data_IF_267192868525
#
_entry.id   IF_267192868525
#
_cell.length_a   1.000
_cell.length_b   1.000
_cell.length_c   1.000
_cell.angle_alpha   90.00
_cell.angle_beta   90.00
_cell.angle_gamma   90.00
#
_symmetry.space_group_name_H-M   'P 1'
#
loop_
_entity.id
_entity.type
_entity.pdbx_description
1 polymer ?
#
# COMPACT_ATOMS: atom_id res chain seq x y z
N UNK A 1 51.42 -9.80 -26.16
CA UNK A 1 50.92 -8.28 -25.70
C UNK A 1 49.61 -8.37 -26.33
N UNK A 2 48.41 -7.96 -25.58
CA UNK A 2 46.96 -8.15 -25.37
C UNK A 2 46.56 -9.39 -25.86
N UNK A 3 45.40 -9.67 -24.88
CA UNK A 3 44.11 -9.28 -24.17
C UNK A 3 43.57 -10.27 -23.51
N UNK A 4 43.99 -10.06 -22.10
CA UNK A 4 43.39 -10.42 -20.82
C UNK A 4 42.47 -9.15 -19.98
N UNK A 5 41.11 -8.82 -20.32
CA UNK A 5 40.62 -7.83 -19.51
C UNK A 5 39.58 -7.61 -20.11
N UNK A 6 38.35 -8.74 -20.79
CA UNK A 6 36.82 -8.42 -21.20
C UNK A 6 35.91 -8.68 -20.82
N UNK A 7 36.06 -10.40 -20.21
CA UNK A 7 35.62 -11.17 -19.68
C UNK A 7 34.96 -11.44 -18.54
N UNK A 8 35.37 -10.49 -17.21
CA UNK A 8 34.92 -10.30 -15.77
C UNK A 8 34.03 -9.13 -15.61
N UNK A 9 33.99 -7.82 -16.56
CA UNK A 9 33.27 -6.80 -16.61
C UNK A 9 31.43 -6.94 -16.38
N UNK A 10 31.26 -7.78 -17.69
CA UNK A 10 30.01 -8.46 -18.10
C UNK A 10 28.89 -8.98 -17.13
N UNK A 11 29.91 -9.75 -16.43
CA UNK A 11 28.92 -10.46 -15.60
C UNK A 11 28.58 -9.93 -14.01
N UNK A 12 28.78 -8.97 -13.73
CA UNK A 12 28.99 -7.98 -12.54
C UNK A 12 27.75 -6.94 -13.19
N UNK A 13 27.84 -6.72 -14.44
CA UNK A 13 26.77 -5.64 -14.79
C UNK A 13 25.69 -6.43 -14.99
N UNK A 14 25.39 -7.94 -15.97
CA UNK A 14 24.52 -8.83 -15.95
C UNK A 14 23.93 -8.52 -14.28
N UNK A 15 24.63 -8.92 -13.28
CA UNK A 15 23.92 -9.28 -11.89
C UNK A 15 23.57 -7.71 -11.25
N UNK A 16 24.38 -6.72 -11.64
CA UNK A 16 23.55 -5.35 -11.52
C UNK A 16 22.53 -4.64 -12.04
N UNK A 17 22.42 -5.44 -13.56
CA UNK A 17 21.45 -4.17 -14.31
C UNK A 17 20.03 -4.66 -14.33
N UNK A 18 19.41 -5.90 -13.22
CA UNK A 18 18.35 -5.63 -12.82
C UNK A 18 18.05 -4.54 -11.59
N UNK A 19 18.96 -4.72 -10.45
CA UNK A 19 18.91 -4.01 -9.88
C UNK A 19 18.80 -1.88 -9.81
N UNK A 20 19.56 -1.75 -11.10
CA UNK A 20 19.67 -0.46 -11.47
C UNK A 20 18.28 -0.03 -12.43
N UNK A 21 17.22 -1.13 -13.26
CA UNK A 21 16.23 -0.79 -13.34
C UNK A 21 14.98 -0.82 -12.22
N UNK A 22 15.43 -1.32 -10.95
CA UNK A 22 14.66 -1.28 -9.87
C UNK A 22 15.01 -0.02 -9.17
N UNK A 23 16.13 0.72 -9.12
CA UNK A 23 16.83 2.06 -8.43
C UNK A 23 15.47 3.03 -8.72
N UNK A 24 15.20 3.48 -10.18
CA UNK A 24 14.45 4.28 -10.32
C UNK A 24 12.50 3.92 -9.12
N UNK A 25 12.19 2.86 -9.80
CA UNK A 25 11.00 2.79 -8.87
C UNK A 25 11.47 2.77 -7.28
N UNK A 26 12.39 2.24 -6.24
CA UNK A 26 12.75 2.23 -5.04
C UNK A 26 12.73 3.85 -4.73
N UNK A 27 13.65 4.67 -6.00
CA UNK A 27 13.90 5.90 -5.03
C UNK A 27 12.39 6.63 -5.18
N UNK A 28 11.88 6.65 -5.88
CA UNK A 28 10.58 7.19 -5.70
C UNK A 28 9.28 6.48 -4.78
N UNK A 29 9.52 5.20 -4.53
CA UNK A 29 8.89 4.39 -3.49
C UNK A 29 9.71 5.21 -1.69
N UNK A 30 10.85 4.91 -1.92
CA UNK A 30 11.63 5.27 -0.97
C UNK A 30 11.55 7.17 -0.47
N UNK A 31 11.16 8.25 -1.31
CA UNK A 31 11.07 9.31 -1.06
C UNK A 31 9.42 9.88 -1.55
N UNK A 32 8.30 8.91 -1.59
CA UNK A 32 7.06 9.12 -1.66
C UNK A 32 6.23 8.37 -0.71
N UNK A 33 6.66 7.01 -0.19
CA UNK A 33 6.43 6.31 0.77
C UNK A 33 6.77 6.27 1.98
N UNK A 34 8.14 6.02 1.83
CA UNK A 34 8.77 5.01 3.02
C UNK A 34 9.27 6.47 3.58
N UNK A 35 9.75 7.54 3.20
CA UNK A 35 10.11 8.91 3.51
C UNK A 35 9.10 9.78 4.66
N UNK A 36 7.78 9.75 4.06
CA UNK A 36 6.75 10.41 4.73
C UNK A 36 6.57 9.47 5.73
N UNK A 37 6.17 8.35 5.60
CA UNK A 37 5.80 6.62 6.95
C UNK A 37 6.85 7.15 7.80
N UNK A 38 8.27 7.11 7.98
CA UNK A 38 9.08 7.30 8.65
C UNK A 38 9.24 8.43 9.41
N UNK A 39 8.52 9.51 8.75
CA UNK A 39 8.63 10.84 9.45
C UNK A 39 7.14 11.13 10.58
N UNK A 40 6.43 10.39 9.43
CA UNK A 40 5.04 10.49 10.57
C UNK A 40 5.12 9.46 11.68
N UNK A 41 6.23 8.17 11.42
CA UNK A 41 6.22 7.19 12.88
C UNK A 41 7.35 8.14 14.12
N UNK A 42 8.35 8.85 13.52
CA UNK A 42 9.34 9.71 14.39
C UNK A 42 8.12 10.67 14.95
N UNK A 43 7.26 11.53 14.37
CA UNK A 43 5.97 12.40 14.72
C UNK A 43 5.64 11.49 15.57
N UNK A 44 5.16 10.87 15.36
CA UNK A 44 3.99 10.00 16.76
C UNK A 44 4.38 9.97 18.01
N UNK A 45 5.82 10.40 18.36
CA UNK A 45 6.37 10.43 19.46
C UNK A 45 6.45 11.59 20.16
N UNK A 46 5.95 12.57 19.02
CA UNK A 46 6.58 13.90 19.23
C UNK A 46 4.53 14.82 19.91
N UNK A 47 4.87 16.00 20.72
CA UNK A 47 3.92 16.56 20.88
C UNK A 47 4.66 17.90 19.90
N UNK A 48 3.05 18.11 18.83
CA UNK A 48 3.38 18.91 17.69
C UNK A 48 1.66 19.57 17.41
N UNK A 49 1.67 20.63 18.00
CA UNK A 49 -0.05 21.88 17.74
C UNK A 49 -0.18 21.78 16.24
N UNK A 50 -1.20 22.80 16.09
CA UNK A 50 -1.62 23.22 15.01
C UNK A 50 -1.13 24.28 14.89
N UNK A 51 -0.04 24.96 15.88
CA UNK A 51 0.65 26.11 15.62
C UNK A 51 2.48 25.66 15.10
N UNK A 52 2.52 25.64 13.72
CA UNK A 52 3.43 25.39 12.88
C UNK A 52 4.96 25.56 13.49
N UNK A 53 4.57 26.83 14.09
CA UNK A 53 5.84 27.48 14.79
C UNK A 53 6.63 26.91 15.46
N UNK A 54 5.89 26.11 16.76
CA UNK A 54 6.44 25.61 17.67
C UNK A 54 7.31 24.36 17.58
N UNK A 55 8.62 24.04 17.62
CA UNK A 55 9.32 22.87 17.03
C UNK A 55 8.84 21.82 18.51
N UNK A 56 8.32 20.63 17.39
CA UNK A 56 7.78 19.24 18.28
C UNK A 56 8.74 19.16 19.34
N UNK A 57 8.50 18.36 20.54
CA UNK A 57 8.37 18.58 21.81
C UNK A 57 8.65 16.99 21.51
N UNK A 58 9.61 16.32 22.19
CA UNK A 58 9.40 14.58 22.52
C UNK A 58 8.93 14.46 23.74
N UNK A 59 7.79 13.52 23.46
CA UNK A 59 7.01 12.92 24.42
C UNK A 59 6.80 11.22 25.20
N UNK A 60 7.93 11.08 24.04
CA UNK A 60 7.40 9.64 23.74
C UNK A 60 6.44 9.04 23.59
N UNK A 61 5.87 7.88 24.82
CA UNK A 61 4.72 7.08 24.48
C UNK A 61 3.47 7.68 25.00
N UNK A 62 3.60 9.11 25.11
CA UNK A 62 2.15 9.34 25.97
C UNK A 62 1.02 10.03 25.04
N UNK A 63 1.38 9.96 23.74
CA UNK A 63 0.24 10.10 22.87
C UNK A 63 -0.49 8.73 22.57
N UNK A 64 0.61 7.44 22.42
CA UNK A 64 -0.33 6.37 22.70
C UNK A 64 -1.43 6.03 23.98
N UNK A 65 -0.74 6.37 25.06
CA UNK A 65 -1.28 5.96 26.23
C UNK A 65 -2.65 7.06 26.39
N UNK A 66 -3.17 8.08 25.75
CA UNK A 66 -3.54 9.06 25.55
C UNK A 66 -5.19 8.28 24.60
N UNK A 67 -4.63 8.14 23.80
CA UNK A 67 -5.42 7.10 22.39
C UNK A 67 -6.08 6.02 23.00
N UNK A 68 -5.22 5.40 23.40
CA UNK A 68 -5.92 4.04 24.04
C UNK A 68 -6.57 4.25 25.44
N UNK A 69 -6.89 5.45 25.93
CA UNK A 69 -7.50 6.01 27.16
C UNK A 69 -9.44 6.26 26.39
N UNK A 70 -9.01 6.66 24.47
CA UNK A 70 -10.15 7.75 24.02
C UNK A 70 -11.00 6.30 24.19
N UNK A 71 -12.48 6.86 24.36
CA UNK A 71 -13.56 5.92 23.59
C UNK A 71 -13.86 6.04 22.08
N UNK A 72 -13.43 7.09 21.69
CA UNK A 72 -13.68 7.30 20.03
C UNK A 72 -12.82 6.91 19.32
N UNK A 73 -11.52 6.47 19.82
CA UNK A 73 -10.41 5.40 18.94
C UNK A 73 -11.01 4.39 19.13
N UNK A 74 -11.55 3.73 20.29
CA UNK A 74 -11.53 2.23 20.02
C UNK A 74 -13.00 1.74 19.56
N UNK A 75 -14.16 2.91 19.21
CA UNK A 75 -15.50 3.06 18.86
C UNK A 75 -14.44 3.36 17.29
N UNK A 76 -14.09 3.90 16.77
CA UNK A 76 -13.25 3.82 15.31
C UNK A 76 -13.04 2.98 14.68
N UNK A 77 -11.95 2.23 15.93
CA UNK A 77 -11.60 0.68 15.44
C UNK A 77 -12.70 -0.04 15.14
N UNK A 78 -13.36 -0.32 16.68
CA UNK A 78 -14.36 -1.56 16.24
C UNK A 78 -15.45 -1.29 14.66
N UNK A 79 -15.74 0.16 14.43
CA UNK A 79 -16.22 0.30 12.86
C UNK A 79 -15.82 -0.38 11.99
N UNK A 80 -14.62 0.10 12.43
CA UNK A 80 -13.53 -0.36 10.87
C UNK A 80 -13.70 -1.74 10.73
N UNK A 81 -12.63 -2.51 12.12
CA UNK A 81 -13.42 -4.17 12.09
C UNK A 81 -14.09 -4.38 11.54
N UNK A 82 -15.55 -3.85 11.76
CA UNK A 82 -16.56 -4.46 11.46
C UNK A 82 -17.05 -4.32 10.12
N UNK A 83 -16.89 -2.57 9.37
CA UNK A 83 -16.76 -2.63 7.79
C UNK A 83 -16.08 -3.36 7.22
N UNK A 84 -14.32 -3.88 7.82
CA UNK A 84 -13.63 -5.00 6.94
C UNK A 84 -14.21 -6.08 6.75
N UNK A 85 -14.70 -6.58 7.81
CA UNK A 85 -15.17 -8.05 8.22
C UNK A 85 -16.37 -8.36 7.50
N UNK A 86 -17.35 -7.22 6.91
CA UNK A 86 -18.56 -7.08 6.01
C UNK A 86 -17.83 -7.27 4.67
N UNK A 87 -17.06 -5.79 4.15
CA UNK A 87 -16.97 -5.50 2.81
C UNK A 87 -16.26 -6.62 2.09
N UNK A 88 -14.87 -7.13 2.90
CA UNK A 88 -14.45 -8.13 2.28
C UNK A 88 -14.79 -8.76 1.78
N UNK A 89 -15.43 -10.12 2.40
CA UNK A 89 -16.57 -10.97 2.02
C UNK A 89 -17.46 -10.69 0.90
N UNK A 90 -18.11 -9.80 0.89
CA UNK A 90 -19.10 -9.44 -0.03
C UNK A 90 -17.79 -9.39 -1.49
N UNK A 91 -16.96 -8.34 -1.17
CA UNK A 91 -16.12 -7.99 -2.28
C UNK A 91 -15.32 -9.62 -3.15
N UNK A 92 -15.06 -10.33 -2.45
CA UNK A 92 -14.73 -11.22 -2.92
C UNK A 92 -15.66 -12.55 -3.11
N UNK A 93 -17.37 -12.69 -2.68
CA UNK A 93 -18.25 -13.66 -2.75
C UNK A 93 -18.85 -13.32 -3.99
N UNK A 94 -19.17 -12.03 -4.14
CA UNK A 94 -19.97 -11.73 -5.00
C UNK A 94 -19.51 -11.77 -6.66
N UNK A 95 -18.07 -11.23 -6.76
CA UNK A 95 -17.32 -11.58 -8.03
C UNK A 95 -17.36 -12.90 -8.42
N UNK A 96 -16.79 -13.60 -7.22
CA UNK A 96 -16.59 -15.06 -7.67
C UNK A 96 -17.93 -15.49 -7.72
N UNK A 97 -19.14 -15.67 -7.34
CA UNK A 97 -20.27 -15.93 -8.08
C UNK A 97 -20.90 -15.71 -8.78
N UNK A 98 -20.38 -14.01 -9.34
CA UNK A 98 -21.04 -13.81 -10.80
C UNK A 98 -19.82 -14.31 -11.94
N UNK A 99 -18.67 -14.74 -11.41
CA UNK A 99 -18.26 -15.41 -12.77
C UNK A 99 -18.13 -16.81 -12.55
N UNK A 100 -18.69 -17.51 -11.60
CA UNK A 100 -19.05 -18.74 -11.99
C UNK A 100 -20.04 -18.86 -12.67
N UNK A 101 -21.42 -17.82 -12.46
CA UNK A 101 -22.66 -17.99 -12.81
C UNK A 101 -22.39 -17.30 -14.95
N UNK A 102 -20.97 -16.71 -15.04
CA UNK A 102 -20.54 -16.20 -15.88
C UNK A 102 -20.22 -17.35 -17.05
N UNK A 103 -19.62 -18.54 -16.22
CA UNK A 103 -18.50 -19.30 -17.12
C UNK A 103 -19.40 -20.22 -17.32
N UNK A 104 -21.03 -20.45 -16.87
CA UNK A 104 -21.82 -21.60 -17.02
C UNK A 104 -22.55 -20.87 -18.70
N UNK A 105 -22.15 -21.47 -19.79
CA UNK A 105 -23.09 -21.08 -21.25
C UNK A 105 -24.73 -20.36 -21.08
N UNK A 106 -24.78 -19.44 -20.25
CA UNK A 106 -26.15 -18.56 -19.60
C UNK A 106 -26.44 -18.09 -21.05
N UNK A 107 -27.49 -18.17 -21.31
CA UNK A 107 -28.52 -17.38 -22.44
C UNK A 107 -28.37 -15.63 -21.99
N UNK A 108 -27.70 -14.55 -22.67
CA UNK A 108 -27.57 -13.34 -22.51
C UNK A 108 -26.18 -12.46 -21.98
N UNK A 109 -25.14 -14.15 -22.19
CA UNK A 109 -23.83 -13.24 -21.46
C UNK A 109 -22.88 -12.06 -22.23
N UNK A 110 -23.44 -12.06 -23.23
CA UNK A 110 -23.09 -10.87 -23.88
C UNK A 110 -23.11 -9.23 -23.43
N UNK A 111 -24.93 -9.14 -23.25
CA UNK A 111 -25.24 -8.15 -22.50
C UNK A 111 -24.25 -8.03 -20.88
N UNK A 112 -24.39 -9.04 -20.12
CA UNK A 112 -23.71 -8.95 -19.12
C UNK A 112 -22.33 -9.19 -18.62
N UNK A 113 -21.73 -9.26 -19.89
CA UNK A 113 -19.97 -8.80 -20.04
C UNK A 113 -20.03 -7.37 -20.37
N UNK A 114 -20.47 -6.90 -21.31
CA UNK A 114 -20.87 -5.80 -21.55
C UNK A 114 -21.32 -4.25 -20.19
N UNK A 115 -21.85 -4.63 -19.48
CA UNK A 115 -22.67 -3.97 -18.17
C UNK A 115 -21.56 -4.19 -17.07
N UNK A 116 -20.71 -5.49 -17.04
CA UNK A 116 -19.94 -5.53 -16.10
C UNK A 116 -18.74 -5.29 -16.45
N UNK A 117 -18.18 -4.60 -17.61
CA UNK A 117 -17.16 -4.33 -18.19
C UNK A 117 -17.17 -2.57 -18.15
N UNK A 118 -18.04 -2.14 -18.28
CA UNK A 118 -18.11 -0.46 -18.82
C UNK A 118 -18.18 0.21 -17.38
N UNK A 119 -18.13 -0.22 -16.05
CA UNK A 119 -17.90 0.37 -14.91
C UNK A 119 -16.14 0.78 -14.66
N UNK A 120 -15.65 -0.21 -15.24
CA UNK A 120 -14.09 -0.50 -14.90
C UNK A 120 -13.02 -0.02 -16.20
N UNK A 121 -13.86 0.21 -17.32
CA UNK A 121 -13.29 1.35 -18.58
C UNK A 121 -13.59 2.77 -18.89
#
# INVERSE_FOLDING_TARGET
MKSLSTLDWNRWLQRLTPYLFLLPALLVLGLTVFYPAVQAFLLSFTSYGFDITQPPQWIGLDNFHTLLRDPVFWKTLINTVIYLVVVVPILVILPLGLAILVNRALPGMHWFRAAYYTPVV
#
